data_IF_585214032432
#
_entry.id   IF_585214032432
#
_cell.length_a   1.000
_cell.length_b   1.000
_cell.length_c   1.000
_cell.angle_alpha   90.00
_cell.angle_beta   90.00
_cell.angle_gamma   90.00
#
_symmetry.space_group_name_H-M   'P 1'
#
loop_
_entity.id
_entity.type
_entity.pdbx_description
1 polymer ?
#
# COMPACT_ATOMS: atom_id res chain seq x y z
N UNK A 1 -10.45 -9.23 -20.72
CA UNK A 1 -10.84 -9.10 -19.08
C UNK A 1 -10.58 -10.60 -18.80
N UNK A 2 -9.32 -11.17 -18.91
CA UNK A 2 -8.55 -12.60 -18.30
C UNK A 2 -7.39 -11.84 -17.83
N UNK A 3 -7.19 -10.49 -18.01
CA UNK A 3 -5.66 -9.98 -17.15
C UNK A 3 -5.94 -9.81 -15.59
N UNK A 4 -7.12 -9.17 -15.44
CA UNK A 4 -7.26 -8.49 -13.93
C UNK A 4 -7.23 -9.69 -13.30
N UNK A 5 -7.53 -10.85 -13.18
CA UNK A 5 -7.24 -12.04 -12.24
C UNK A 5 -6.09 -13.07 -12.40
N UNK A 6 -5.35 -12.66 -12.85
CA UNK A 6 -3.77 -13.80 -13.14
C UNK A 6 -2.82 -12.47 -12.03
N UNK A 7 -3.13 -11.13 -12.76
CA UNK A 7 -2.87 -9.83 -12.00
C UNK A 7 -2.57 -9.76 -10.26
N UNK A 8 -4.22 -10.20 -10.10
CA UNK A 8 -4.62 -9.97 -8.72
C UNK A 8 -3.79 -11.55 -8.05
N UNK A 9 -4.05 -12.68 -8.66
CA UNK A 9 -3.89 -13.81 -7.99
C UNK A 9 -1.68 -13.48 -8.13
N UNK A 10 -1.42 -13.13 -8.63
CA UNK A 10 0.39 -12.92 -8.69
C UNK A 10 0.38 -11.98 -7.73
N UNK A 11 -0.48 -11.03 -6.90
CA UNK A 11 -0.22 -9.86 -6.35
C UNK A 11 -0.61 -10.70 -4.81
N UNK A 12 -1.68 -11.38 -4.98
CA UNK A 12 -2.05 -12.08 -3.61
C UNK A 12 -0.37 -13.14 -3.50
N UNK A 13 -0.06 -14.04 -3.96
CA UNK A 13 1.22 -14.96 -3.90
C UNK A 13 2.31 -14.25 -3.59
N UNK A 14 2.50 -12.86 -4.31
CA UNK A 14 3.88 -12.30 -3.97
C UNK A 14 3.44 -11.28 -2.51
N UNK A 15 3.37 -11.22 -1.82
CA UNK A 15 1.87 -10.67 -1.13
C UNK A 15 2.61 -11.53 0.04
N UNK A 16 1.84 -12.51 0.09
CA UNK A 16 2.14 -13.97 1.19
C UNK A 16 3.40 -14.02 1.48
N UNK A 17 4.14 -14.56 0.46
CA UNK A 17 5.62 -15.17 0.42
C UNK A 17 6.29 -13.76 0.87
N UNK A 18 6.47 -12.58 1.07
CA UNK A 18 6.88 -11.29 1.28
C UNK A 18 6.44 -11.08 2.70
N UNK A 19 5.37 -11.56 3.42
CA UNK A 19 5.32 -11.65 4.70
C UNK A 19 5.72 -12.90 5.29
N UNK A 20 5.68 -13.72 5.20
CA UNK A 20 6.42 -14.72 5.33
C UNK A 20 8.24 -14.22 5.69
N UNK A 21 8.82 -14.15 4.63
CA UNK A 21 10.07 -13.19 4.43
C UNK A 21 10.10 -12.68 5.62
N UNK A 22 9.49 -11.47 5.82
CA UNK A 22 9.75 -10.58 6.97
C UNK A 22 9.20 -11.04 8.15
N UNK A 23 8.65 -11.95 8.50
CA UNK A 23 8.23 -12.52 9.70
C UNK A 23 9.25 -13.18 10.19
N UNK A 24 10.00 -14.39 9.22
CA UNK A 24 11.28 -14.77 9.68
C UNK A 24 12.64 -14.10 9.76
N UNK A 25 12.68 -12.48 9.31
CA UNK A 25 13.55 -12.07 9.96
C UNK A 25 13.06 -11.08 11.06
N UNK A 26 11.85 -10.92 11.45
CA UNK A 26 11.47 -9.95 12.93
C UNK A 26 11.11 -11.35 14.09
N UNK A 27 11.21 -12.42 13.74
CA UNK A 27 10.93 -13.85 14.54
C UNK A 27 12.67 -14.11 15.21
N UNK A 28 13.87 -13.74 13.77
CA UNK A 28 15.19 -14.35 13.83
C UNK A 28 15.97 -13.52 14.40
N UNK A 29 15.43 -12.30 14.15
CA UNK A 29 16.26 -11.13 14.39
C UNK A 29 15.80 -10.19 15.54
N UNK A 30 14.84 -9.44 15.38
CA UNK A 30 14.15 -8.93 16.29
C UNK A 30 13.41 -9.60 17.67
N UNK A 31 13.19 -10.58 17.39
CA UNK A 31 12.32 -11.03 18.58
C UNK A 31 13.56 -11.34 19.65
N UNK A 32 14.47 -12.22 19.42
CA UNK A 32 15.68 -12.03 20.41
C UNK A 32 16.43 -11.05 20.60
N UNK A 33 16.31 -10.04 19.99
CA UNK A 33 17.26 -8.78 20.37
C UNK A 33 16.07 -7.85 21.76
N UNK A 34 14.98 -8.04 21.94
CA UNK A 34 13.86 -7.77 22.34
C UNK A 34 13.87 -8.65 23.36
N UNK A 35 14.25 -10.26 23.38
CA UNK A 35 14.02 -10.93 24.46
C UNK A 35 15.56 -11.31 25.52
N UNK A 36 16.58 -10.58 24.57
CA UNK A 36 17.75 -9.78 25.23
C UNK A 36 17.37 -8.94 26.76
N UNK A 37 17.12 -7.94 25.77
CA UNK A 37 16.75 -6.77 26.34
C UNK A 37 16.18 -6.55 27.62
N UNK A 38 14.49 -7.51 27.41
CA UNK A 38 13.76 -7.39 28.48
C UNK A 38 13.51 -8.78 29.28
N UNK A 39 14.47 -9.26 29.00
CA UNK A 39 15.09 -10.73 29.40
C UNK A 39 13.71 -11.64 29.48
N UNK A 40 12.77 -11.11 28.62
CA UNK A 40 11.61 -12.61 28.63
C UNK A 40 11.10 -12.31 26.84
N UNK A 41 11.11 -13.83 26.52
CA UNK A 41 11.12 -13.50 24.80
C UNK A 41 9.55 -13.52 24.13
N UNK A 42 8.36 -13.07 25.06
CA UNK A 42 7.36 -13.04 24.70
C UNK A 42 6.92 -11.74 26.23
N UNK A 43 5.76 -11.11 25.78
CA UNK A 43 4.68 -11.10 26.81
C UNK A 43 3.84 -12.03 27.43
N UNK A 44 3.96 -13.41 27.18
CA UNK A 44 2.56 -14.14 27.60
C UNK A 44 2.80 -14.57 28.75
N UNK A 45 3.23 -14.34 29.63
CA UNK A 45 3.73 -14.75 30.60
C UNK A 45 3.52 -13.61 32.04
N UNK A 46 3.23 -12.25 31.33
CA UNK A 46 3.33 -11.21 32.09
C UNK A 46 1.37 -10.94 32.78
N UNK A 47 0.47 -11.80 32.33
CA UNK A 47 -0.92 -11.23 32.48
C UNK A 47 -2.43 -12.60 32.61
N UNK A 48 -1.60 -13.63 33.24
CA UNK A 48 -2.04 -15.20 33.13
C UNK A 48 -2.98 -14.99 34.24
N UNK A 49 -4.33 -15.24 34.16
CA UNK A 49 -5.40 -15.68 35.34
C UNK A 49 -5.80 -16.81 35.35
N UNK A 50 -5.81 -17.67 36.09
CA UNK A 50 -6.09 -18.98 36.12
C UNK A 50 -7.70 -18.95 36.80
N UNK A 51 -8.41 -19.69 35.89
CA UNK A 51 -10.02 -19.26 36.25
C UNK A 51 -10.64 -20.98 36.34
N UNK A 52 -10.40 -21.65 37.25
CA UNK A 52 -11.07 -22.59 37.29
C UNK A 52 -10.23 -23.61 36.61
N UNK A 53 -8.88 -23.58 36.30
CA UNK A 53 -8.35 -24.46 36.00
C UNK A 53 -7.74 -24.29 34.54
N UNK A 54 -8.40 -23.23 34.01
CA UNK A 54 -8.07 -22.64 32.29
C UNK A 54 -7.49 -21.47 32.73
N UNK A 55 -6.09 -21.83 32.13
CA UNK A 55 -5.03 -20.70 32.29
C UNK A 55 -5.56 -19.36 31.05
N UNK A 56 -5.57 -18.35 30.69
CA UNK A 56 -5.87 -17.28 30.37
C UNK A 56 -4.70 -16.40 30.51
N UNK A 57 -4.08 -16.04 29.22
CA UNK A 57 -2.91 -15.82 29.05
C UNK A 57 -3.15 -14.41 28.02
N UNK A 58 -3.01 -13.42 29.07
CA UNK A 58 -3.84 -12.17 28.23
C UNK A 58 -2.45 -11.29 27.69
N UNK A 59 -1.51 -11.58 28.05
CA UNK A 59 -0.37 -11.42 27.50
C UNK A 59 -0.03 -12.00 26.03
N UNK A 60 -0.17 -12.87 25.70
CA UNK A 60 -0.22 -13.31 24.41
C UNK A 60 -0.73 -12.19 22.97
N UNK A 61 -2.27 -11.70 23.50
CA UNK A 61 -2.40 -10.51 22.41
C UNK A 61 -1.52 -9.26 22.39
N UNK A 62 -0.74 -9.04 23.66
CA UNK A 62 0.04 -7.92 23.90
C UNK A 62 1.50 -8.16 23.01
N UNK A 63 1.83 -9.58 23.14
CA UNK A 63 2.87 -10.29 22.40
C UNK A 63 2.35 -10.01 20.59
N UNK A 64 1.19 -10.14 20.08
CA UNK A 64 0.95 -9.99 19.00
C UNK A 64 0.47 -8.81 18.34
N UNK A 65 0.23 -7.91 19.19
CA UNK A 65 0.34 -6.55 19.05
C UNK A 65 1.90 -5.51 18.79
N UNK A 66 2.64 -6.34 19.07
CA UNK A 66 4.08 -6.38 19.78
C UNK A 66 4.32 -6.23 17.98
N UNK A 67 4.84 -7.70 17.78
CA UNK A 67 5.19 -8.21 16.66
C UNK A 67 4.58 -7.50 15.57
N UNK A 68 2.94 -7.42 15.44
CA UNK A 68 2.59 -6.31 14.82
C UNK A 68 2.64 -5.39 14.10
N UNK A 69 3.65 -4.72 14.94
CA UNK A 69 3.95 -3.18 15.16
C UNK A 69 5.21 -3.18 14.44
N UNK A 70 6.67 -4.26 14.93
CA UNK A 70 8.04 -4.72 14.77
C UNK A 70 7.45 -4.55 13.41
N UNK A 71 6.98 -5.53 12.41
CA UNK A 71 6.58 -5.98 11.62
C UNK A 71 6.18 -5.15 10.20
N UNK A 72 5.02 -3.94 10.78
CA UNK A 72 4.87 -2.38 10.40
C UNK A 72 5.76 -1.48 10.50
N UNK A 73 6.67 -1.61 10.95
CA UNK A 73 7.85 -0.97 11.32
C UNK A 73 9.03 -1.49 10.51
N UNK A 74 9.24 -2.80 10.54
CA UNK A 74 10.11 -3.12 9.38
C UNK A 74 9.93 -2.84 7.83
N UNK A 75 8.40 -3.13 7.73
CA UNK A 75 8.52 -3.12 6.24
C UNK A 75 8.32 -1.49 5.50
N UNK A 76 7.79 -0.82 6.80
CA UNK A 76 7.76 1.06 6.64
C UNK A 76 9.40 1.59 6.37
N UNK A 77 9.98 0.48 7.07
CA UNK A 77 11.68 1.41 6.81
C UNK A 77 12.36 0.51 5.61
N UNK A 78 11.77 -0.72 5.50
CA UNK A 78 12.83 -1.66 4.24
C UNK A 78 12.40 -1.25 3.50
N UNK A 79 10.68 -0.81 2.88
CA UNK A 79 9.98 -0.93 1.91
C UNK A 79 9.62 0.21 1.02
N UNK A 80 8.60 1.00 2.20
CA UNK A 80 7.71 2.24 2.21
C UNK A 80 8.79 3.56 2.24
N UNK A 81 10.02 3.65 2.91
CA UNK A 81 10.35 4.69 3.16
C UNK A 81 11.69 4.81 2.02
N UNK A 82 12.35 3.63 1.29
CA UNK A 82 13.61 3.91 0.34
C UNK A 82 12.69 4.07 -1.14
N UNK A 83 11.28 3.59 -0.99
CA UNK A 83 10.16 3.76 -2.27
C UNK A 83 10.07 5.27 -2.45
N UNK A 84 9.66 5.57 -1.27
CA UNK A 84 8.71 6.74 -1.02
C UNK A 84 10.06 8.05 -1.44
N UNK A 85 11.13 7.74 -1.06
CA UNK A 85 12.83 9.02 -1.75
C UNK A 85 13.11 8.15 -2.96
N UNK A 86 12.34 7.16 -3.46
CA UNK A 86 13.33 7.27 -4.44
C UNK A 86 12.44 7.80 -5.87
N UNK A 87 11.05 7.70 -5.28
CA UNK A 87 9.70 8.69 -6.20
C UNK A 87 10.11 9.59 -6.28
N UNK A 88 10.63 10.16 -5.13
CA UNK A 88 10.61 11.75 -4.60
C UNK A 88 11.68 12.38 -5.26
N UNK A 89 12.95 11.45 -5.37
CA UNK A 89 14.22 11.55 -6.21
C UNK A 89 13.72 11.63 -7.46
N UNK A 90 13.01 10.87 -8.33
CA UNK A 90 12.72 10.57 -9.60
C UNK A 90 11.64 11.98 -10.15
N UNK A 91 10.96 11.65 -9.81
CA UNK A 91 9.80 13.16 -9.67
C UNK A 91 10.75 14.41 -9.78
N UNK A 92 11.63 14.75 -9.00
CA UNK A 92 12.40 15.74 -8.45
C UNK A 92 13.70 16.04 -10.06
N UNK A 93 13.57 15.00 -10.48
CA UNK A 93 14.82 14.85 -11.79
C UNK A 93 13.87 15.54 -12.94
N UNK A 94 12.58 14.29 -12.69
CA UNK A 94 11.98 14.75 -13.92
C UNK A 94 10.65 15.87 -14.46
N UNK A 95 10.57 16.84 -13.01
CA UNK A 95 9.74 17.76 -13.05
C UNK A 95 8.33 17.38 -12.98
N UNK A 96 8.43 16.00 -12.71
CA UNK A 96 7.17 15.44 -12.73
C UNK A 96 6.09 15.36 -11.42
N UNK A 97 5.00 16.21 -11.53
CA UNK A 97 4.15 16.45 -10.28
C UNK A 97 3.10 15.34 -10.41
N UNK A 98 3.10 14.82 -9.39
CA UNK A 98 2.58 13.31 -8.70
C UNK A 98 0.96 13.21 -9.01
N UNK A 99 0.94 14.54 -9.23
CA UNK A 99 -0.98 15.15 -9.23
C UNK A 99 -1.07 15.00 -10.48
N UNK A 100 0.17 14.52 -11.69
CA UNK A 100 -0.19 14.27 -12.94
C UNK A 100 -0.18 12.85 -13.33
N UNK A 101 -0.92 11.70 -12.19
CA UNK A 101 -1.52 10.93 -12.37
C UNK A 101 -1.50 10.47 -13.76
N UNK A 102 -1.40 9.18 -14.83
CA UNK A 102 -1.55 9.00 -15.89
C UNK A 102 -2.44 8.99 -16.28
N UNK A 103 -3.51 9.78 -16.78
CA UNK A 103 -4.72 9.81 -17.19
C UNK A 103 -5.04 9.20 -18.06
N UNK A 104 -6.40 7.99 -16.95
CA UNK A 104 -6.62 6.55 -17.77
C UNK A 104 -6.94 7.01 -19.47
N UNK A 105 -6.42 6.15 -20.23
CA UNK A 105 -6.56 6.22 -22.06
C UNK A 105 -8.29 6.60 -22.40
N UNK A 106 -8.95 5.69 -21.54
CA UNK A 106 -10.19 6.31 -21.39
C UNK A 106 -10.73 7.39 -21.39
N UNK A 107 -10.30 7.92 -20.58
CA UNK A 107 -10.18 9.52 -20.01
C UNK A 107 -9.99 10.41 -20.83
N UNK A 108 -8.42 10.18 -21.35
CA UNK A 108 -7.57 10.91 -22.30
C UNK A 108 -8.50 10.81 -23.52
N UNK A 109 -8.66 9.69 -23.78
CA UNK A 109 -9.65 10.03 -25.31
C UNK A 109 -11.21 10.97 -25.16
N UNK A 110 -11.87 10.72 -23.86
CA UNK A 110 -13.30 11.28 -23.52
C UNK A 110 -12.69 12.71 -23.69
N UNK A 111 -11.63 13.01 -22.91
CA UNK A 111 -11.42 14.86 -23.15
C UNK A 111 -11.71 15.16 -24.41
N UNK A 112 -10.52 14.43 -25.18
CA UNK A 112 -10.27 14.91 -26.44
C UNK A 112 -11.95 14.87 -27.24
N UNK A 113 -12.37 13.82 -27.24
CA UNK A 113 -14.03 13.77 -27.35
C UNK A 113 -14.72 15.10 -27.54
N UNK A 114 -14.54 15.42 -25.90
CA UNK A 114 -15.39 16.67 -25.82
C UNK A 114 -14.81 18.05 -26.04
N UNK A 115 -13.61 18.34 -26.92
CA UNK A 115 -12.90 19.17 -27.04
C UNK A 115 -13.51 19.42 -28.68
N UNK A 116 -13.53 18.07 -29.30
CA UNK A 116 -14.02 18.21 -30.47
C UNK A 116 -14.96 18.63 -31.28
N UNK A 117 -16.17 17.65 -29.84
CA UNK A 117 -17.96 18.21 -29.87
C UNK A 117 -17.57 19.28 -29.76
N UNK A 118 -16.83 20.32 -28.33
CA UNK A 118 -16.95 21.79 -27.67
C UNK A 118 -16.90 22.50 -28.96
N UNK A 119 -15.79 22.34 -30.01
CA UNK A 119 -15.39 23.43 -31.27
C UNK A 119 -16.11 22.69 -32.31
N UNK A 120 -16.86 21.88 -32.70
CA UNK A 120 -18.19 21.78 -33.81
C UNK A 120 -19.10 22.37 -33.21
N UNK A 121 -19.90 22.35 -31.95
CA UNK A 121 -20.79 22.84 -31.46
C UNK A 121 -20.33 24.29 -31.50
N UNK A 122 -19.18 25.29 -31.35
CA UNK A 122 -18.76 26.79 -31.67
C UNK A 122 -18.86 26.94 -33.28
N UNK A 123 -18.30 25.89 -33.71
CA UNK A 123 -18.92 26.23 -35.18
C UNK A 123 -19.92 26.59 -35.73
N UNK A 124 -20.93 25.42 -35.29
CA UNK A 124 -22.27 25.33 -35.65
C UNK A 124 -23.36 26.93 -35.20
N UNK A 125 -22.78 27.33 -34.30
CA UNK A 125 -23.10 28.53 -34.07
C UNK A 125 -22.74 29.71 -35.08
N UNK A 126 -21.61 30.02 -35.80
CA UNK A 126 -21.00 31.17 -36.43
C UNK A 126 -21.66 30.78 -37.89
N UNK A 127 -22.59 29.82 -38.25
CA UNK A 127 -23.35 29.68 -39.56
C UNK A 127 -25.23 30.41 -39.80
N UNK A 128 -25.01 31.19 -38.94
CA UNK A 128 -26.46 31.75 -38.69
C UNK A 128 -26.49 32.80 -40.28
N UNK A 129 -27.09 31.67 -41.56
CA UNK A 129 -27.46 32.38 -42.47
C UNK A 129 -27.62 34.11 -43.30
N UNK A 130 -26.55 34.16 -43.80
CA UNK A 130 -26.26 34.97 -44.79
C UNK A 130 -26.73 35.02 -45.84
N UNK A 131 -27.70 34.53 -46.67
CA UNK A 131 -28.51 34.22 -47.60
C UNK A 131 -29.21 35.30 -47.94
N UNK A 132 -29.10 36.51 -48.65
CA UNK A 132 -29.31 37.57 -49.86
C UNK A 132 -30.18 38.28 -48.63
#
# INVERSE_FOLDING_TARGET
MKGNVIDLAVAVVIGAAFGAVINAIVDSVLMPLIAALFRAPSFDDWLVLDINGVLVKFGVVLTAVVNFLLIAAAVYFAIVLPMNKMIERRNRRLGIDPAKEEVPEDVALLTEIRDLLSAQRGGAAGTTHTTL
#
